data_IF_062730261935
#
_entry.id   IF_062730261935
#
_cell.length_a   1.000
_cell.length_b   1.000
_cell.length_c   1.000
_cell.angle_alpha   90.00
_cell.angle_beta   90.00
_cell.angle_gamma   90.00
#
_symmetry.space_group_name_H-M   'P 1'
#
loop_
_entity.id
_entity.type
_entity.pdbx_description
1 polymer ?
#
# COMPACT_ATOMS: atom_id res chain seq x y z
N UNK A 1 39.44 -6.52 -11.40
CA UNK A 1 38.01 -7.37 -11.81
C UNK A 1 36.87 -6.31 -12.12
N UNK A 2 37.00 -6.22 -13.56
CA UNK A 2 36.36 -5.34 -14.22
C UNK A 2 35.19 -6.14 -15.45
N UNK A 3 35.68 -7.42 -15.71
CA UNK A 3 35.19 -8.09 -16.74
C UNK A 3 33.50 -8.76 -16.03
N UNK A 4 33.11 -8.17 -14.66
CA UNK A 4 31.84 -7.92 -14.36
C UNK A 4 30.90 -7.13 -15.05
N UNK A 5 31.29 -6.22 -15.60
CA UNK A 5 30.89 -5.16 -16.29
C UNK A 5 30.91 -5.11 -17.88
N UNK A 6 31.34 -6.03 -18.58
CA UNK A 6 31.26 -6.55 -19.93
C UNK A 6 29.97 -7.36 -20.41
N UNK A 7 29.86 -8.52 -18.96
CA UNK A 7 28.62 -9.47 -18.93
C UNK A 7 27.41 -8.85 -18.30
N UNK A 8 27.25 -7.60 -17.75
CA UNK A 8 26.68 -6.88 -17.16
C UNK A 8 26.45 -5.42 -17.91
N UNK A 9 25.53 -5.55 -19.00
CA UNK A 9 24.96 -4.22 -19.28
C UNK A 9 24.48 -3.29 -17.98
N UNK A 10 25.32 -2.18 -17.92
CA UNK A 10 25.51 -1.58 -16.21
C UNK A 10 23.54 -1.14 -16.28
N UNK A 11 23.25 -0.49 -17.44
CA UNK A 11 21.94 -0.22 -17.56
C UNK A 11 20.78 -0.81 -17.07
N UNK A 12 21.23 -1.97 -17.19
CA UNK A 12 19.65 -3.21 -17.15
C UNK A 12 19.92 -3.26 -15.09
N UNK A 13 21.25 -3.75 -14.64
CA UNK A 13 21.89 -4.36 -13.46
C UNK A 13 21.02 -2.96 -12.49
N UNK A 14 21.25 -2.12 -12.56
CA UNK A 14 20.69 -0.55 -12.03
C UNK A 14 19.12 -0.34 -11.97
N UNK A 15 18.73 -0.80 -13.25
CA UNK A 15 17.05 -1.23 -13.63
C UNK A 15 16.92 -2.30 -12.90
N UNK A 16 16.94 -3.53 -12.79
CA UNK A 16 16.95 -4.54 -12.49
C UNK A 16 16.81 -4.71 -10.64
N UNK A 17 18.11 -3.60 -10.10
CA UNK A 17 17.78 -3.41 -8.75
C UNK A 17 16.90 -2.68 -8.12
N UNK A 18 16.68 -1.39 -9.03
CA UNK A 18 15.36 -0.78 -8.78
C UNK A 18 14.30 -1.16 -8.71
N UNK A 19 13.83 -2.10 -9.69
CA UNK A 19 12.79 -2.68 -9.79
C UNK A 19 12.12 -3.77 -8.87
N UNK A 20 13.37 -4.59 -8.89
CA UNK A 20 13.55 -5.28 -7.27
C UNK A 20 13.21 -4.90 -6.14
N UNK A 21 13.51 -3.82 -5.69
CA UNK A 21 13.44 -3.03 -4.26
C UNK A 21 12.16 -2.43 -4.77
N UNK A 22 11.50 -1.78 -5.67
CA UNK A 22 10.65 -1.33 -5.91
C UNK A 22 8.98 -1.81 -5.77
N UNK A 23 9.72 -3.33 -6.65
CA UNK A 23 8.23 -4.34 -6.52
C UNK A 23 8.28 -4.64 -5.12
N UNK A 24 9.52 -4.83 -3.76
CA UNK A 24 9.13 -5.42 -3.05
C UNK A 24 8.46 -4.60 -2.16
N UNK A 25 8.87 -3.30 -2.21
CA UNK A 25 8.49 -2.35 -1.36
C UNK A 25 6.78 -1.86 -1.57
N UNK A 26 6.05 -1.93 -2.72
CA UNK A 26 4.68 -2.14 -3.58
C UNK A 26 3.97 -4.01 -2.74
N UNK A 27 4.55 -4.42 -2.56
CA UNK A 27 4.25 -5.76 -2.21
C UNK A 27 3.57 -5.63 -0.62
N UNK A 28 4.92 -5.25 0.33
CA UNK A 28 4.95 -4.88 1.40
C UNK A 28 3.68 -4.06 1.67
N UNK A 29 3.33 -2.60 1.09
CA UNK A 29 2.11 -1.98 1.33
C UNK A 29 1.15 -2.40 0.64
N UNK A 30 0.71 -3.15 0.18
CA UNK A 30 -0.27 -3.92 -0.81
C UNK A 30 -0.69 -4.73 0.51
N UNK A 31 0.25 -5.12 1.11
CA UNK A 31 -0.17 -6.32 2.45
C UNK A 31 -0.22 -5.56 3.58
N UNK A 32 -0.17 -4.51 4.20
CA UNK A 32 -0.35 -4.12 4.94
C UNK A 32 -1.91 -3.21 4.40
N UNK A 33 -2.18 -2.41 3.26
CA UNK A 33 -3.29 -1.93 2.98
C UNK A 33 -4.70 -3.14 2.55
N UNK A 34 -4.38 -4.33 2.61
CA UNK A 34 -5.35 -5.45 2.25
C UNK A 34 -5.71 -5.87 3.64
N UNK A 35 -5.05 -5.79 4.89
CA UNK A 35 -5.29 -6.11 6.19
C UNK A 35 -6.51 -5.11 6.93
N UNK A 36 -7.76 -5.55 7.24
CA UNK A 36 -8.66 -4.92 8.06
C UNK A 36 -8.08 -3.91 8.86
N UNK A 37 -6.56 -4.27 9.61
CA UNK A 37 -6.45 -3.61 10.85
C UNK A 37 -5.45 -2.47 10.31
N UNK A 38 -4.69 -2.57 9.45
CA UNK A 38 -3.33 -1.41 8.93
C UNK A 38 -3.71 -0.74 7.69
N UNK A 39 -4.96 -1.49 6.75
CA UNK A 39 -5.29 -0.01 6.45
C UNK A 39 -5.99 1.14 6.53
N UNK A 40 -4.82 1.65 6.50
CA UNK A 40 -4.65 3.32 7.07
C UNK A 40 -6.13 4.27 5.96
N UNK A 41 -6.21 3.65 4.51
CA UNK A 41 -7.45 4.37 3.72
C UNK A 41 -8.86 3.91 4.45
N UNK A 42 -8.98 2.93 4.77
CA UNK A 42 -10.07 2.38 5.83
C UNK A 42 -9.97 2.24 7.42
N UNK A 43 -8.92 2.84 7.79
CA UNK A 43 -8.53 3.24 9.18
C UNK A 43 -9.31 4.23 9.90
N UNK A 44 -10.42 4.19 9.15
CA UNK A 44 -11.34 4.07 10.53
C UNK A 44 -11.98 2.53 9.72
N UNK A 45 -12.02 2.31 10.93
CA UNK A 45 -13.91 1.64 11.16
C UNK A 45 -14.30 3.49 11.80
N UNK A 46 -15.01 3.83 11.01
CA UNK A 46 -16.35 4.35 10.55
C UNK A 46 -16.72 3.77 11.80
N UNK A 47 -16.90 4.10 12.88
CA UNK A 47 -18.02 3.58 13.76
C UNK A 47 -19.37 4.37 13.39
N UNK A 48 -19.51 3.45 12.48
CA UNK A 48 -21.59 3.22 11.72
C UNK A 48 -21.95 5.31 11.63
N UNK A 49 -20.97 5.56 10.83
CA UNK A 49 -21.87 6.90 10.29
C UNK A 49 -23.11 6.73 9.80
N UNK A 50 -23.38 5.61 9.42
CA UNK A 50 -24.40 5.93 8.20
C UNK A 50 -25.76 4.51 9.80
N UNK A 51 -25.52 4.84 10.56
CA UNK A 51 -26.63 4.84 11.75
C UNK A 51 -26.24 5.68 13.19
N UNK A 52 -25.36 6.77 13.29
CA UNK A 52 -25.85 8.19 13.16
C UNK A 52 -26.82 9.50 13.40
N UNK A 53 -27.21 9.03 11.79
CA UNK A 53 -27.75 9.48 10.71
C UNK A 53 -29.81 9.12 11.22
N UNK A 54 -29.83 8.02 11.50
CA UNK A 54 -30.94 7.65 12.03
C UNK A 54 -31.19 7.88 12.97
N UNK A 55 -30.64 7.99 14.32
CA UNK A 55 -30.66 8.22 15.57
C UNK A 55 -31.32 9.74 15.73
N UNK A 56 -30.26 10.51 14.73
CA UNK A 56 -30.58 11.94 14.85
C UNK A 56 -32.02 12.46 13.93
N UNK A 57 -32.72 11.65 13.11
CA UNK A 57 -33.88 11.75 12.26
C UNK A 57 -34.94 11.73 13.54
N UNK A 58 -34.81 10.07 14.47
CA UNK A 58 -35.83 9.89 14.76
C UNK A 58 -36.25 10.48 16.32
N UNK A 59 -34.82 11.41 16.83
CA UNK A 59 -35.31 12.43 18.11
C UNK A 59 -35.99 13.49 17.44
N UNK A 60 -35.50 14.13 16.13
CA UNK A 60 -36.43 15.22 15.46
C UNK A 60 -37.85 15.04 14.84
N UNK A 61 -38.80 13.73 15.33
CA UNK A 61 -40.01 14.07 14.97
C UNK A 61 -40.92 13.58 16.36
#
# INVERSE_FOLDING_TARGET
>A
MWRLWTLFDPRRVLVALAVFLFTLALLIHFILLSTTRFNWIEGGKAVKTGALTTISDVISS
#
